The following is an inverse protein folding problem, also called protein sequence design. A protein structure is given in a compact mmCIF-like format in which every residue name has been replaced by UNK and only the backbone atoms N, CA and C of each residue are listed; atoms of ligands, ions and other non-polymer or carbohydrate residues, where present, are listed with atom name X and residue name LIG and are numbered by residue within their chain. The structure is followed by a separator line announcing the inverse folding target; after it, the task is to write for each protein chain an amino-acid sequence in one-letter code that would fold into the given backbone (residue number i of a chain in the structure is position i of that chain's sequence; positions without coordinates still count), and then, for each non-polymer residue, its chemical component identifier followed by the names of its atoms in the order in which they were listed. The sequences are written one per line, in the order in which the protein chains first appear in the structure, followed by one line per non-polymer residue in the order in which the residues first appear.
data_IF_200246664266
#
_entry.id   IF_200246664266
#
_cell.length_a   1.000
_cell.length_b   1.000
_cell.length_c   1.000
_cell.angle_alpha   90.00
_cell.angle_beta   90.00
_cell.angle_gamma   90.00
#
_symmetry.space_group_name_H-M   'P 1'
#
loop_
_entity.id
_entity.type
_entity.pdbx_description
1 polymer ?
#
# COMPACT_ATOMS: atom_id res chain seq x y z
N UNK A 1 2.61 0.26 24.05
CA UNK A 1 1.86 0.54 22.85
C UNK A 1 0.66 1.40 22.76
N UNK A 2 0.68 2.11 21.89
CA UNK A 2 -0.61 2.94 21.86
C UNK A 2 -1.68 2.30 20.69
N UNK A 3 -2.93 2.75 20.90
CA UNK A 3 -3.94 2.13 20.18
C UNK A 3 -4.99 3.49 19.19
N UNK A 4 -5.17 3.37 18.15
CA UNK A 4 -5.78 4.75 17.47
C UNK A 4 -6.76 4.04 16.49
N UNK A 5 -7.56 4.49 15.87
CA UNK A 5 -9.35 3.98 15.15
C UNK A 5 -9.28 5.30 14.07
N UNK A 6 -9.89 4.78 12.89
CA UNK A 6 -9.45 5.33 11.43
C UNK A 6 -10.65 5.01 10.95
N UNK A 7 -11.20 5.91 10.37
CA UNK A 7 -12.65 5.85 9.19
C UNK A 7 -11.94 5.43 8.05
N UNK A 8 -12.58 4.16 7.65
CA UNK A 8 -12.08 3.92 6.03
C UNK A 8 -10.76 2.51 6.79
N UNK A 9 -10.60 1.84 5.68
CA UNK A 9 -9.46 1.03 5.80
C UNK A 9 -8.01 1.06 5.67
N UNK A 10 -7.78 2.70 5.35
CA UNK A 10 -6.44 2.90 5.84
C UNK A 10 -6.07 3.71 7.32
N UNK A 11 -4.78 4.05 7.53
CA UNK A 11 -3.89 4.76 8.18
C UNK A 11 -3.77 5.86 7.62
N UNK A 12 -5.09 7.22 8.14
CA UNK A 12 -4.46 8.49 7.57
C UNK A 12 -4.83 9.56 8.46
N UNK A 13 -4.02 10.82 8.87
CA UNK A 13 -3.98 11.61 9.63
C UNK A 13 -4.98 12.30 9.95
N UNK A 14 -6.01 12.65 8.59
CA UNK A 14 -7.45 13.00 8.73
C UNK A 14 -8.38 12.26 9.20
N UNK A 15 -8.07 10.84 8.68
CA UNK A 15 -9.50 9.92 8.85
C UNK A 15 -9.00 9.82 10.45
N UNK A 16 -8.19 9.89 11.65
CA UNK A 16 -8.51 9.16 12.96
C UNK A 16 -9.73 9.76 13.57
N UNK A 17 -10.16 8.81 14.46
CA UNK A 17 -11.79 9.03 14.88
C UNK A 17 -11.39 8.14 16.34
N UNK A 18 -12.51 9.21 17.31
CA UNK A 18 -12.33 8.37 18.68
C UNK A 18 -12.87 6.55 18.69
N UNK A 19 -12.39 6.13 19.57
CA UNK A 19 -12.43 4.66 19.93
C UNK A 19 -13.95 4.13 20.35
N UNK A 20 -14.57 5.18 20.34
CA UNK A 20 -16.50 4.86 20.85
C UNK A 20 -17.06 5.04 19.55
N UNK A 21 -16.52 5.95 18.56
CA UNK A 21 -17.30 6.29 17.72
C UNK A 21 -17.23 5.17 16.31
N UNK A 22 -15.83 4.64 16.36
CA UNK A 22 -15.34 3.43 15.16
C UNK A 22 -16.04 2.51 14.84
N UNK A 23 -17.03 1.93 16.14
CA UNK A 23 -17.73 0.87 15.72
C UNK A 23 -19.37 1.12 15.28
N UNK A 24 -19.35 2.37 14.93
CA UNK A 24 -21.11 2.60 14.31
C UNK A 24 -20.48 2.91 13.27
N UNK A 25 -18.93 3.49 12.58
CA UNK A 25 -18.62 3.22 11.13
C UNK A 25 -18.81 1.67 10.35
N UNK A 26 -19.55 2.11 9.26
CA UNK A 26 -19.46 0.99 8.03
C UNK A 26 -17.90 0.32 8.32
N UNK A 27 -17.10 0.82 7.09
CA UNK A 27 -15.91 0.49 7.55
C UNK A 27 -14.97 1.20 8.33
N UNK A 28 -13.83 0.81 9.21
CA UNK A 28 -12.88 1.72 10.27
C UNK A 28 -11.44 0.85 10.37
N UNK A 29 -10.54 1.21 10.47
CA UNK A 29 -9.19 0.58 10.68
C UNK A 29 -8.53 0.56 12.50
N UNK A 30 -8.88 -0.17 12.92
CA UNK A 30 -8.11 -0.23 14.18
C UNK A 30 -6.45 -0.70 14.33
N UNK A 31 -5.58 0.73 14.51
CA UNK A 31 -4.26 0.59 14.55
C UNK A 31 -3.38 0.72 15.94
N UNK A 32 -2.85 -0.30 16.00
CA UNK A 32 -1.42 -0.65 17.19
C UNK A 32 -0.04 0.30 16.51
N UNK A 33 0.28 1.26 17.46
CA UNK A 33 1.62 1.93 17.35
C UNK A 33 2.61 1.15 18.47
N UNK A 34 3.87 1.50 18.18
CA UNK A 34 5.01 1.06 19.56
C UNK A 34 5.17 2.28 20.24
N UNK A 35 5.93 1.99 20.77
CA UNK A 35 5.94 3.84 22.08
C UNK A 35 6.70 5.05 20.78
N UNK A 36 7.82 4.21 20.18
CA UNK A 36 8.72 5.33 18.92
C UNK A 36 7.88 5.43 18.01
N UNK A 37 6.37 5.51 18.21
CA UNK A 37 4.97 5.57 16.78
C UNK A 37 5.36 5.01 15.99
N UNK A 38 5.83 3.77 15.24
CA UNK A 38 5.95 2.79 14.45
C UNK A 38 4.80 2.03 14.51
N UNK A 39 3.92 2.00 13.22
CA UNK A 39 2.88 1.23 13.06
C UNK A 39 3.20 0.04 12.98
N UNK A 40 2.53 -0.99 13.62
CA UNK A 40 2.83 -2.66 13.96
C UNK A 40 1.69 -3.58 13.30
N UNK A 41 0.65 -2.96 13.98
CA UNK A 41 -0.64 -4.01 13.08
C UNK A 41 -1.60 -2.98 13.14
N UNK A 42 -2.68 -3.40 12.01
CA UNK A 42 -3.89 -2.96 11.69
C UNK A 42 -4.99 -3.71 11.36
N UNK A 43 -6.20 -3.19 12.21
CA UNK A 43 -7.33 -4.77 11.78
C UNK A 43 -8.48 -4.00 11.38
N UNK A 44 -8.43 -4.41 9.61
CA UNK A 44 -9.73 -3.37 9.00
C UNK A 44 -11.06 -4.07 9.14
N UNK A 45 -11.82 -3.97 9.72
CA UNK A 45 -13.00 -3.73 9.89
C UNK A 45 -14.13 -3.57 9.06
N UNK A 46 -15.28 -4.15 8.28
CA UNK A 46 -16.59 -3.60 7.76
C UNK A 46 -17.69 -5.16 8.93
N UNK A 47 -18.75 -3.67 8.75
CA UNK A 47 -19.88 -3.68 9.26
C UNK A 47 -19.91 -4.52 11.02
N UNK A 48 -18.66 -3.86 11.83
CA UNK A 48 -18.40 -4.67 12.87
C UNK A 48 -17.56 -5.75 12.86
N UNK A 49 -17.14 -6.36 11.62
CA UNK A 49 -16.32 -7.85 11.89
C UNK A 49 -15.09 -7.29 11.13
N UNK A 50 -13.66 -7.91 11.85
CA UNK A 50 -12.48 -7.80 11.05
C UNK A 50 -12.73 -8.66 9.78
N UNK A 51 -12.01 -8.07 8.92
CA UNK A 51 -11.79 -8.63 7.30
C UNK A 51 -10.44 -9.31 7.25
N UNK A 52 -9.58 -8.13 7.47
CA UNK A 52 -7.87 -8.55 7.02
C UNK A 52 -7.19 -7.65 8.45
N UNK A 53 -5.91 -8.43 8.55
CA UNK A 53 -4.86 -8.58 9.77
C UNK A 53 -3.79 -7.68 8.78
N UNK A 54 -3.51 -6.92 8.74
CA UNK A 54 -1.65 -6.35 8.25
C UNK A 54 -1.02 -6.07 9.66
N UNK A 55 0.18 -6.95 9.36
CA UNK A 55 1.67 -6.77 10.45
C UNK A 55 2.69 -6.05 9.92
N UNK A 56 3.11 -5.35 10.55
CA UNK A 56 4.87 -4.10 9.42
C UNK A 56 5.25 -4.59 10.42
N UNK A 57 6.38 -4.89 9.58
CA UNK A 57 7.60 -5.01 9.81
C UNK A 57 8.54 -6.45 11.09
N UNK A 58 6.87 -7.56 11.17
CA UNK A 58 7.21 -8.35 12.07
C UNK A 58 8.88 -9.14 12.11
N UNK A 59 9.16 -8.99 13.22
CA UNK A 59 10.85 -10.28 13.49
C UNK A 59 10.44 -11.43 13.33
N UNK A 60 9.49 -12.32 13.28
CA UNK A 60 9.50 -13.29 12.78
C UNK A 60 7.97 -13.75 11.79
N UNK A 61 8.04 -14.21 10.43
CA UNK A 61 7.08 -14.26 9.80
C UNK A 61 6.07 -15.42 9.95
N UNK A 62 6.80 -16.79 10.14
CA UNK A 62 6.48 -17.55 9.67
C UNK A 62 5.15 -18.30 11.42
N UNK A 63 6.06 -17.67 12.93
CA UNK A 63 5.46 -17.26 14.00
C UNK A 63 4.05 -16.25 13.66
N UNK A 64 4.22 -15.23 13.02
CA UNK A 64 3.11 -14.02 12.91
C UNK A 64 2.34 -14.92 11.90
N UNK A 65 2.08 -15.88 11.07
CA UNK A 65 1.45 -16.37 10.55
C UNK A 65 0.86 -17.35 11.18
N UNK A 66 1.33 -18.27 11.76
CA UNK A 66 1.16 -19.30 13.64
C UNK A 66 0.30 -18.71 14.33
N UNK A 67 0.57 -17.43 14.67
CA UNK A 67 -0.29 -16.91 15.37
C UNK A 67 -1.61 -16.01 15.70
N UNK A 68 -1.51 -15.88 13.68
CA UNK A 68 -2.88 -14.78 13.74
C UNK A 68 -4.00 -15.97 13.49
N UNK A 69 -3.16 -17.47 12.89
CA UNK A 69 -4.53 -18.30 12.45
C UNK A 69 -5.55 -18.92 13.53
N UNK A 70 -4.42 -18.14 14.94
CA UNK A 70 -5.24 -19.24 16.57
C UNK A 70 -5.90 -17.80 16.71
N UNK A 71 -5.38 -16.43 16.37
CA UNK A 71 -6.38 -15.10 17.05
C UNK A 71 -7.15 -14.93 16.27
N UNK A 72 -7.09 -15.14 14.94
CA UNK A 72 -8.36 -14.59 13.99
C UNK A 72 -8.67 -15.61 13.26
N UNK A 73 -9.32 -17.17 13.59
CA UNK A 73 -9.43 -17.88 12.15
C UNK A 73 -10.86 -17.82 11.54
N UNK A 74 -9.90 -17.61 10.14
CA UNK A 74 -11.03 -17.52 9.01
C UNK A 74 -10.55 -15.70 8.59
N UNK A 75 -9.70 -15.12 8.88
CA UNK A 75 -9.62 -13.77 8.72
C UNK A 75 -8.11 -13.76 7.45
N UNK A 76 -7.85 -12.94 6.74
CA UNK A 76 -6.79 -12.78 5.64
C UNK A 76 -5.96 -12.25 6.05
N UNK A 77 -4.68 -12.27 6.23
CA UNK A 77 -3.27 -11.35 6.96
C UNK A 77 -2.85 -10.66 5.48
N UNK A 78 -1.82 -9.80 5.66
CA UNK A 78 -0.90 -9.03 5.11
C UNK A 78 0.48 -9.47 5.88
N UNK A 79 1.42 -9.56 5.19
CA UNK A 79 2.75 -8.93 5.85
C UNK A 79 3.39 -8.05 5.44
N UNK A 80 3.75 -6.77 5.93
CA UNK A 80 4.25 -5.83 5.32
C UNK A 80 5.88 -5.21 5.93
N UNK A 81 6.75 -5.61 4.92
CA UNK A 81 8.38 -5.58 5.02
C UNK A 81 8.99 -4.48 4.61
N UNK A 82 9.60 -3.42 5.56
CA UNK A 82 9.99 -2.49 5.01
C UNK A 82 11.92 -3.09 3.79
N UNK A 83 11.58 -2.45 2.76
CA UNK A 83 13.07 -3.22 1.66
C UNK A 83 14.18 -2.37 2.00
N UNK A 84 13.86 -0.97 2.44
CA UNK A 84 15.03 -0.15 2.08
C UNK A 84 14.01 1.70 2.30
N UNK A 85 14.65 2.56 3.28
CA UNK A 85 13.88 3.87 3.28
C UNK A 85 15.19 5.20 2.46
N UNK A 86 14.88 6.15 2.31
CA UNK A 86 15.41 7.45 2.43
C UNK A 86 14.84 8.26 2.77
N UNK A 87 15.23 9.71 3.33
CA UNK A 87 14.41 10.99 4.08
C UNK A 87 13.38 10.89 2.75
N UNK A 88 12.92 10.48 1.69
CA UNK A 88 11.63 11.27 1.32
C UNK A 88 10.72 9.85 0.85
N UNK A 89 11.39 8.58 0.86
CA UNK A 89 10.91 7.50 0.56
C UNK A 89 10.98 6.25 0.91
N UNK A 90 10.04 5.34 1.20
CA UNK A 90 9.51 3.91 1.90
C UNK A 90 9.44 3.00 0.71
N UNK A 91 10.31 1.98 0.61
CA UNK A 91 9.74 0.45 -0.07
C UNK A 91 9.26 -0.17 0.74
N UNK A 92 8.01 -1.17 0.71
CA UNK A 92 7.36 -1.98 1.45
C UNK A 92 7.46 -3.50 0.45
N UNK A 93 7.84 -4.38 1.05
CA UNK A 93 7.33 -5.73 0.29
C UNK A 93 6.12 -6.35 1.07
N UNK A 94 4.75 -6.58 0.30
CA UNK A 94 3.44 -7.01 0.76
C UNK A 94 3.47 -8.41 0.45
N UNK A 95 3.28 -9.17 1.34
CA UNK A 95 2.77 -10.55 1.24
C UNK A 95 1.45 -11.06 1.55
N UNK A 96 0.65 -11.23 0.81
CA UNK A 96 -0.73 -11.28 1.19
C UNK A 96 -1.19 -13.14 1.05
N UNK A 97 -1.93 -12.89 2.55
CA UNK A 97 -2.20 -14.29 2.56
C UNK A 97 -3.99 -14.95 2.49
N UNK A 98 -4.49 -15.66 2.19
CA UNK A 98 -6.34 -15.92 2.47
C UNK A 98 -5.81 -16.45 3.82
N UNK A 99 -7.52 -16.77 3.70
CA UNK A 99 -7.90 -17.02 4.97
C UNK A 99 -7.23 -18.37 5.80
N UNK A 100 -6.88 -19.24 4.84
CA UNK A 100 -6.03 -20.83 5.28
C UNK A 100 -4.25 -20.50 5.87
N UNK A 101 -3.92 -19.21 5.46
CA UNK A 101 -2.57 -19.05 5.89
C UNK A 101 -1.79 -19.20 4.87
N UNK A 102 -2.51 -19.66 2.97
CA UNK A 102 -1.62 -19.62 1.94
C UNK A 102 -1.17 -18.38 1.59
N UNK A 103 0.17 -18.47 0.88
CA UNK A 103 0.73 -17.19 0.40
C UNK A 103 -0.86 -16.81 -0.99
N UNK A 104 -1.32 -15.84 -1.37
CA UNK A 104 -2.05 -15.26 -2.46
C UNK A 104 -1.28 -14.43 -3.35
N UNK A 105 -0.61 -13.27 -3.30
CA UNK A 105 -0.22 -12.02 -3.66
C UNK A 105 0.98 -11.60 -2.88
N UNK A 106 1.77 -11.34 -3.71
CA UNK A 106 2.29 -10.50 -3.59
C UNK A 106 2.96 -9.14 -4.08
N UNK A 107 3.08 -8.15 -3.18
CA UNK A 107 3.40 -6.28 -3.92
C UNK A 107 4.85 -6.11 -3.59
N UNK A 108 5.17 -4.95 -4.29
CA UNK A 108 6.25 -3.74 -3.90
C UNK A 108 6.00 -2.90 -3.75
N UNK A 109 5.64 -1.84 -2.95
CA UNK A 109 5.08 -0.40 -2.75
C UNK A 109 6.37 0.58 -2.81
N UNK A 110 6.64 1.59 -3.14
CA UNK A 110 6.93 2.96 -2.74
C UNK A 110 6.28 3.66 -2.49
N UNK A 111 6.37 4.33 -1.10
CA UNK A 111 5.69 5.18 -0.70
C UNK A 111 6.70 6.60 -0.59
N UNK A 112 5.88 7.91 -0.35
CA UNK A 112 6.46 9.25 0.43
C UNK A 112 6.67 8.93 1.76
N UNK A 113 7.08 10.19 2.11
CA UNK A 113 7.10 9.84 3.84
C UNK A 113 5.56 10.17 4.50
N UNK A 114 4.44 10.64 4.15
CA UNK A 114 3.07 10.83 4.26
C UNK A 114 2.55 9.65 4.42
N UNK A 115 3.07 8.52 3.57
CA UNK A 115 2.83 7.28 3.45
C UNK A 115 1.90 7.23 2.28
N UNK A 116 1.61 7.76 1.48
CA UNK A 116 0.69 7.97 -0.17
C UNK A 116 1.71 7.06 -0.84
N UNK A 117 1.00 5.88 -1.61
CA UNK A 117 1.35 4.81 -2.70
C UNK A 117 2.12 5.99 -3.52
N UNK A 118 2.76 5.87 -4.75
CA UNK A 118 3.59 6.31 -5.46
C UNK A 118 3.53 5.25 -7.07
N UNK A 119 4.06 4.20 -6.04
CA UNK A 119 3.69 2.71 -7.09
C UNK A 119 3.52 1.48 -6.40
N UNK A 120 2.72 0.97 -6.95
CA UNK A 120 2.89 -0.55 -6.56
C UNK A 120 2.86 -1.42 -8.09
N UNK A 121 3.72 -2.59 -7.68
CA UNK A 121 4.14 -3.74 -8.01
C UNK A 121 3.95 -5.09 -7.44
N UNK A 122 2.28 -5.50 -8.48
CA UNK A 122 1.56 -6.64 -7.58
C UNK A 122 2.50 -7.81 -8.84
N UNK A 123 2.45 -8.94 -7.90
CA UNK A 123 3.31 -9.73 -8.57
C UNK A 123 2.49 -11.60 -8.22
N UNK A 124 2.38 -12.08 -9.37
CA UNK A 124 1.46 -13.69 -8.85
C UNK A 124 2.09 -14.49 -7.86
N UNK A 125 1.86 -15.55 -7.63
CA UNK A 125 2.59 -16.41 -7.02
C UNK A 125 3.77 -16.92 -7.10
N UNK A 126 4.13 -16.93 -8.54
CA UNK A 126 5.53 -17.33 -9.07
C UNK A 126 6.20 -16.02 -9.02
N UNK A 127 6.14 -15.19 -8.26
CA UNK A 127 6.68 -13.53 -8.36
C UNK A 127 6.78 -12.96 -10.05
N UNK A 128 5.95 -13.35 -10.80
CA UNK A 128 5.99 -12.54 -11.98
C UNK A 128 5.20 -11.60 -11.76
N UNK A 129 5.58 -10.45 -11.84
CA UNK A 129 5.11 -9.23 -12.42
C UNK A 129 3.51 -9.50 -13.03
N UNK A 130 2.87 -8.80 -12.78
CA UNK A 130 1.47 -9.10 -13.07
C UNK A 130 0.84 -7.58 -13.37
N UNK A 131 0.67 -6.57 -12.85
CA UNK A 131 0.33 -4.74 -12.69
C UNK A 131 1.60 -4.31 -12.52
N UNK A 132 1.76 -2.93 -13.30
CA UNK A 132 2.43 -1.77 -11.88
C UNK A 132 1.51 -0.73 -12.24
N UNK A 133 1.12 0.26 -11.22
CA UNK A 133 0.35 0.64 -10.91
C UNK A 133 1.40 2.47 -10.04
N UNK A 134 0.88 3.40 -10.82
CA UNK A 134 1.39 4.44 -10.35
C UNK A 134 0.47 5.53 -10.27
N UNK A 135 0.82 6.22 -9.27
CA UNK A 135 -0.55 7.02 -8.33
C UNK A 135 0.53 8.57 -8.55
N UNK A 136 -0.66 9.51 -9.06
CA UNK A 136 -0.07 11.08 -8.83
C UNK A 136 -1.17 11.79 -7.89
N UNK A 137 -0.60 12.61 -6.49
CA UNK A 137 -1.31 13.10 -5.92
C UNK A 137 -1.03 14.90 -6.18
N UNK A 138 -2.30 15.41 -6.57
CA UNK A 138 -1.76 17.03 -6.73
C UNK A 138 -1.15 17.85 -5.66
N UNK A 139 -0.90 18.92 -5.85
CA UNK A 139 -0.28 19.98 -4.71
C UNK A 139 -1.14 20.22 -3.75
N UNK A 140 -2.39 19.82 -3.21
CA UNK A 140 -3.45 19.52 -2.14
C UNK A 140 -3.82 18.26 -1.59
N UNK A 141 -2.51 17.42 -1.90
CA UNK A 141 -2.46 16.01 -1.15
C UNK A 141 -3.57 14.90 -1.35
N UNK A 142 -4.07 15.15 -3.25
CA UNK A 142 -5.32 14.72 -3.53
C UNK A 142 -5.00 13.74 -4.66
N UNK A 143 -5.10 12.50 -4.25
CA UNK A 143 -4.87 11.28 -5.49
C UNK A 143 -5.88 12.24 -7.07
N UNK A 144 -4.96 12.43 -7.74
CA UNK A 144 -5.73 12.79 -9.22
C UNK A 144 -5.52 12.04 -10.30
N UNK A 145 -4.33 11.05 -10.54
CA UNK A 145 -4.06 10.54 -11.55
C UNK A 145 -3.69 8.99 -11.09
N UNK A 146 -3.84 7.91 -12.33
CA UNK A 146 -3.72 6.73 -12.14
C UNK A 146 -3.17 6.02 -13.26
N UNK A 147 -1.80 5.36 -13.15
CA UNK A 147 -1.27 4.85 -14.31
C UNK A 147 -1.05 3.67 -14.68
N UNK A 148 -1.81 2.93 -15.17
CA UNK A 148 -1.12 1.16 -15.40
C UNK A 148 -0.82 0.69 -16.41
N UNK A 149 0.08 -0.10 -15.95
CA UNK A 149 0.90 -0.92 -16.84
C UNK A 149 0.46 -2.61 -17.10
N UNK A 150 1.26 -3.37 -17.75
CA UNK A 150 0.79 -4.89 -17.28
C UNK A 150 2.14 -5.23 -17.04
N UNK A 151 2.10 -6.44 -17.01
CA UNK A 151 3.48 -6.95 -16.53
C UNK A 151 4.63 -7.47 -17.28
N UNK A 152 4.09 -6.71 -18.68
CA UNK A 152 5.31 -6.66 -19.50
C UNK A 152 6.13 -5.54 -19.51
N UNK A 153 5.28 -4.48 -18.63
CA UNK A 153 5.61 -3.16 -18.48
C UNK A 153 4.65 -1.56 -20.15
N UNK A 154 4.06 -2.75 -20.13
CA UNK A 154 3.43 -1.88 -21.56
C UNK A 154 2.04 -0.88 -20.67
N UNK A 155 2.19 0.07 -21.59
CA UNK A 155 0.99 1.05 -20.42
C UNK A 155 -0.36 0.91 -21.20
N UNK A 156 -1.31 0.57 -20.60
CA UNK A 156 -2.58 0.02 -20.90
C UNK A 156 -3.60 1.49 -20.56
N UNK A 157 -3.51 1.74 -19.20
CA UNK A 157 -4.35 3.35 -19.28
C UNK A 157 -4.01 4.59 -18.03
N UNK A 158 -4.24 5.54 -18.69
CA UNK A 158 -4.18 6.52 -17.49
C UNK A 158 -5.27 6.88 -16.75
N UNK A 159 -5.94 6.77 -15.71
CA UNK A 159 -7.39 7.01 -15.00
C UNK A 159 -7.40 8.84 -14.37
N UNK A 160 -8.06 9.73 -14.29
CA UNK A 160 -8.22 10.64 -13.69
C UNK A 160 -9.87 9.79 -12.77
N UNK A 161 -8.88 10.44 -11.30
CA UNK A 161 -9.75 9.59 -10.44
C UNK A 161 -10.76 10.89 -9.84
N UNK A 162 -10.76 12.21 -10.37
CA UNK A 162 -12.01 13.19 -10.01
C UNK A 162 -13.23 12.87 -10.62
N UNK A 163 -12.67 12.57 -11.86
CA UNK A 163 -13.76 12.75 -13.39
C UNK A 163 -14.51 11.14 -13.26
N UNK A 164 -13.16 10.26 -13.23
CA UNK A 164 -13.89 8.77 -13.78
C UNK A 164 -13.37 8.23 -14.74
N UNK A 165 -12.96 9.30 -15.71
CA UNK A 165 -12.38 8.99 -17.49
C UNK A 165 -11.16 8.86 -17.37
N UNK A 166 -10.73 8.51 -18.57
CA UNK A 166 -9.42 8.01 -19.17
C UNK A 166 -8.93 9.47 -19.82
N UNK A 167 -7.97 9.87 -19.09
CA UNK A 167 -6.54 11.10 -19.45
C UNK A 167 -5.43 10.81 -20.64
N UNK A 168 -5.37 11.44 -21.19
CA UNK A 168 -3.59 11.06 -22.35
C UNK A 168 -2.84 11.63 -21.56
N UNK A 169 -1.87 10.47 -21.45
CA UNK A 169 -0.81 11.01 -20.50
C UNK A 169 0.01 12.46 -21.83
N UNK A 170 -0.02 12.52 -22.93
CA UNK A 170 0.82 13.89 -23.61
C UNK A 170 -0.49 14.86 -23.01
N UNK A 171 -1.69 15.38 -22.51
CA UNK A 171 -2.36 16.23 -22.33
C UNK A 171 -1.87 16.61 -20.83
N UNK A 172 -1.70 15.68 -19.97
CA UNK A 172 -1.60 15.76 -18.71
C UNK A 172 -0.12 16.04 -18.51
N UNK A 173 1.00 15.50 -19.41
CA UNK A 173 1.95 15.36 -18.88
C UNK A 173 2.82 17.28 -18.43
N UNK A 174 2.63 18.01 -18.84
CA UNK A 174 3.28 19.91 -18.48
C UNK A 174 2.71 19.84 -16.93
N UNK A 175 1.71 19.46 -16.32
CA UNK A 175 0.99 19.36 -14.78
C UNK A 175 2.47 17.90 -14.22
N UNK A 176 2.71 17.25 -14.86
CA UNK A 176 3.24 16.04 -13.82
C UNK A 176 4.89 16.57 -13.48
N UNK A 177 5.06 16.89 -11.96
CA UNK A 177 6.09 17.91 -11.55
C UNK A 177 7.31 16.77 -11.82
N UNK A 178 7.09 15.64 -12.08
CA UNK A 178 8.12 14.80 -12.27
C UNK A 178 7.59 13.61 -13.45
N UNK A 179 7.50 14.07 -14.56
CA UNK A 179 6.76 13.37 -15.82
C UNK A 179 7.82 12.25 -16.29
N UNK A 180 8.81 12.27 -15.91
CA UNK A 180 9.68 10.80 -16.39
C UNK A 180 9.44 9.63 -15.46
N UNK A 181 9.10 9.95 -14.46
CA UNK A 181 8.13 8.78 -13.06
C UNK A 181 7.28 7.97 -14.24
N UNK A 182 6.40 8.68 -14.77
CA UNK A 182 4.80 8.14 -15.12
C UNK A 182 5.27 7.80 -16.43
N UNK A 183 6.17 7.72 -17.23
CA UNK A 183 6.34 7.71 -18.69
C UNK A 183 6.19 6.04 -19.33
N UNK A 184 7.53 5.35 -18.04
CA UNK A 184 7.45 3.93 -18.23
C UNK A 184 7.24 3.32 -16.97
N UNK A 185 7.06 2.03 -16.90
CA UNK A 185 6.58 0.78 -15.71
C UNK A 185 7.46 1.19 -14.89
N UNK A 186 9.36 0.78 -15.26
CA UNK A 186 10.13 1.11 -14.27
C UNK A 186 10.91 1.95 -14.01
N UNK A 187 10.42 3.27 -14.59
CA UNK A 187 11.06 4.65 -13.90
C UNK A 187 10.41 4.44 -12.53
N UNK A 188 11.48 5.53 -11.55
CA UNK A 188 11.59 5.79 -10.12
C UNK A 188 11.52 7.48 -10.48
N UNK A 189 11.01 8.17 -9.13
CA UNK A 189 11.14 9.75 -9.05
C UNK A 189 12.46 9.65 -9.36
N UNK A 190 12.97 10.66 -9.94
CA UNK A 190 13.89 11.60 -10.01
C UNK A 190 14.97 11.73 -8.81
N UNK A 191 14.96 11.41 -7.44
CA UNK A 191 15.43 11.94 -6.34
C UNK A 191 15.87 9.78 -6.18
N UNK A 192 15.49 9.04 -6.53
CA UNK A 192 15.72 7.75 -6.87
C UNK A 192 16.34 6.44 -7.70
N UNK A 193 16.28 7.61 -9.30
CA UNK A 193 16.88 7.55 -9.87
C UNK A 193 18.54 6.82 -9.99
N UNK A 194 18.60 5.34 -10.65
CA UNK A 194 19.59 4.62 -10.11
C UNK A 194 20.43 3.98 -9.17
N UNK A 195 18.64 4.08 -8.23
CA UNK A 195 19.17 3.18 -6.79
C UNK A 195 18.58 1.47 -7.42
N UNK A 196 17.50 1.52 -8.34
CA UNK A 196 16.63 0.73 -8.97
C UNK A 196 15.53 -0.04 -7.73
N UNK A 197 15.41 -0.92 -8.43
CA UNK A 197 14.14 -1.20 -7.53
C UNK A 197 14.83 -2.21 -6.67
N UNK A 198 14.58 -2.46 -5.07
CA UNK A 198 15.09 -2.90 -4.37
C UNK A 198 14.53 -4.49 -4.48
N UNK A 199 15.46 -5.55 -4.08
CA UNK A 199 14.97 -7.25 -4.59
C UNK A 199 14.20 -7.44 -3.65
N UNK A 200 13.54 -8.59 -3.44
CA UNK A 200 12.78 -9.33 -2.91
C UNK A 200 13.63 -9.69 -1.59
N UNK A 201 12.63 -9.98 -0.45
CA UNK A 201 13.39 -10.33 1.05
C UNK A 201 13.53 -11.78 0.73
N UNK A 202 14.86 -12.03 0.91
CA UNK A 202 14.87 -13.44 1.44
C UNK A 202 14.71 -14.20 2.89
#
# INVERSE_FOLDING_TARGET
MTQRFYRGPAVSADAEVPAADAPALRTYTKAQFRDDGALTRTEVYDGGRPIEVNYYDPEDEDRTVASHAREYPGIRLSIWTTLGESPEYVWKYVRSYDAAGAPVAFSKILADRERRELMQIEMDERHRVARITKYYWDADGQLRYVFEFNGDGEPYGVTDVLYGDHASLADIRPDLGDAEFYETADALPRALAGTGIPPDPH
#
